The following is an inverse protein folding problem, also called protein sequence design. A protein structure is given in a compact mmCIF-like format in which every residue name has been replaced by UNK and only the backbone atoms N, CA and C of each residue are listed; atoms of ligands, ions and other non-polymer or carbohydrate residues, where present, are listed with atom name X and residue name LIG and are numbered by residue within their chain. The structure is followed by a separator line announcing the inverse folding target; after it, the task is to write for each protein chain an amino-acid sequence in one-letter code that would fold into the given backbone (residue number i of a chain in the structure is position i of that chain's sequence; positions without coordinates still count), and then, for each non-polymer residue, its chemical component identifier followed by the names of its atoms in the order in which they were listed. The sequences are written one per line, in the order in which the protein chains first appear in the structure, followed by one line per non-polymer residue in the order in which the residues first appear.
data_IF_685726313688
#
_entry.id   IF_685726313688
#
_cell.length_a   1.000
_cell.length_b   1.000
_cell.length_c   1.000
_cell.angle_alpha   90.00
_cell.angle_beta   90.00
_cell.angle_gamma   90.00
#
_symmetry.space_group_name_H-M   'P 1'
#
loop_
_entity.id
_entity.type
_entity.pdbx_description
1 polymer ?
#
# COMPACT_ATOMS: atom_id res chain seq x y z
N UNK A 1 2.05 -15.15 -5.53
CA UNK A 1 2.77 -13.85 -4.62
C UNK A 1 1.82 -12.84 -5.19
N UNK A 2 1.36 -11.96 -3.69
CA UNK A 2 0.44 -10.87 -4.44
C UNK A 2 0.99 -9.87 -4.01
N UNK A 3 0.32 -8.48 -4.66
CA UNK A 3 0.70 -7.32 -4.32
C UNK A 3 -0.87 -6.46 -4.44
N UNK A 4 -0.51 -5.85 -3.66
CA UNK A 4 -1.46 -4.15 -3.85
C UNK A 4 -0.88 -3.34 -4.21
N UNK A 5 -1.02 -2.89 -5.06
CA UNK A 5 -0.65 -2.27 -5.50
C UNK A 5 -1.20 -0.44 -5.79
N UNK A 6 -0.85 0.42 -5.86
CA UNK A 6 -1.07 1.94 -5.57
C UNK A 6 -0.80 2.95 -6.98
N UNK A 7 -1.60 3.68 -7.04
CA UNK A 7 -1.21 4.77 -8.35
C UNK A 7 -1.43 6.17 -7.52
N UNK A 8 -0.58 7.03 -7.19
CA UNK A 8 -1.14 8.07 -6.15
C UNK A 8 -1.56 9.19 -6.89
N UNK A 9 -1.77 9.39 -8.00
CA UNK A 9 -1.84 10.60 -8.91
C UNK A 9 -3.43 10.29 -9.15
N UNK A 10 -3.53 8.71 -9.90
CA UNK A 10 -4.92 8.43 -9.82
C UNK A 10 -6.01 8.15 -8.65
N UNK A 11 -5.28 7.84 -7.29
CA UNK A 11 -5.78 7.74 -6.50
C UNK A 11 -6.46 6.61 -6.08
N UNK A 12 -5.74 5.25 -6.85
CA UNK A 12 -6.33 3.81 -6.80
C UNK A 12 -5.53 3.11 -6.41
N UNK A 13 -6.34 2.15 -5.26
CA UNK A 13 -5.38 0.61 -5.25
C UNK A 13 -6.34 -0.70 -5.87
N UNK A 14 -5.42 -1.76 -6.14
CA UNK A 14 -5.56 -3.17 -6.48
C UNK A 14 -5.43 -3.72 -6.47
N UNK A 15 -5.79 -5.41 -6.23
CA UNK A 15 -4.58 -6.45 -5.80
C UNK A 15 -4.55 -6.96 -7.55
N UNK A 16 -3.27 -7.48 -7.55
CA UNK A 16 -2.42 -8.18 -8.48
C UNK A 16 -2.06 -9.68 -7.94
N UNK A 17 -1.95 -10.60 -8.92
CA UNK A 17 -1.39 -12.08 -8.30
C UNK A 17 -0.52 -12.74 -9.09
N UNK A 18 0.78 -13.23 -9.10
CA UNK A 18 1.53 -13.62 -10.09
C UNK A 18 0.77 -15.03 -10.59
N UNK A 19 0.84 -14.91 -11.46
CA UNK A 19 0.14 -16.58 -12.61
C UNK A 19 0.87 -17.15 -13.16
N UNK A 20 0.48 -18.58 -13.19
CA UNK A 20 1.41 -19.24 -13.90
C UNK A 20 2.10 -19.38 -14.77
N UNK A 21 2.18 -17.82 -16.00
CA UNK A 21 2.64 -17.27 -16.72
C UNK A 21 3.79 -16.41 -16.31
N UNK A 22 4.04 -16.63 -14.95
CA UNK A 22 4.59 -15.60 -14.26
C UNK A 22 4.41 -14.21 -14.86
N UNK A 23 3.07 -13.87 -14.84
CA UNK A 23 2.66 -12.51 -15.40
C UNK A 23 1.63 -11.62 -13.55
N UNK A 24 1.78 -10.32 -13.43
CA UNK A 24 1.01 -10.04 -12.63
C UNK A 24 -0.70 -9.50 -13.22
N UNK A 25 -1.43 -10.45 -12.98
CA UNK A 25 -2.84 -10.50 -13.54
C UNK A 25 -3.70 -9.47 -12.15
N UNK A 26 -4.46 -8.91 -12.65
CA UNK A 26 -5.10 -8.37 -11.65
C UNK A 26 -6.44 -9.40 -11.07
N UNK A 27 -6.50 -8.89 -9.92
CA UNK A 27 -7.90 -9.96 -9.11
C UNK A 27 -9.23 -9.22 -8.79
N UNK A 28 -10.10 -9.41 -10.08
CA UNK A 28 -11.08 -9.20 -10.41
C UNK A 28 -12.50 -9.29 -9.25
N UNK A 29 -12.24 -9.83 -7.82
CA UNK A 29 -13.01 -10.03 -7.34
C UNK A 29 -13.39 -9.16 -6.54
N UNK A 30 -14.39 -9.13 -5.92
CA UNK A 30 -15.20 -8.09 -4.86
C UNK A 30 -14.52 -7.48 -3.79
N UNK A 31 -13.16 -8.15 -3.70
CA UNK A 31 -12.33 -7.69 -2.75
C UNK A 31 -10.99 -7.14 -3.27
N UNK A 32 -10.63 -7.82 -3.93
CA UNK A 32 -8.94 -7.69 -4.60
C UNK A 32 -9.30 -6.60 -5.94
N UNK A 33 -10.53 -6.28 -6.46
CA UNK A 33 -10.41 -5.24 -7.57
C UNK A 33 -10.27 -3.98 -7.28
N UNK A 34 -9.95 -3.57 -8.20
CA UNK A 34 -9.44 -1.55 -8.72
C UNK A 34 -10.30 -0.67 -7.75
N UNK A 35 -10.25 0.22 -6.87
CA UNK A 35 -10.86 0.89 -6.03
C UNK A 35 -10.18 2.21 -5.87
N UNK A 36 -10.59 3.31 -6.13
CA UNK A 36 -10.65 4.90 -6.17
C UNK A 36 -10.85 4.89 -4.60
N UNK A 37 -10.01 6.09 -3.86
CA UNK A 37 -9.81 6.59 -3.15
C UNK A 37 -11.27 7.08 -3.03
N UNK A 38 -11.87 7.64 -1.81
CA UNK A 38 -13.28 8.95 -1.63
C UNK A 38 -12.80 10.05 -1.85
N UNK A 39 -13.29 10.81 -2.82
CA UNK A 39 -12.95 12.18 -3.06
C UNK A 39 -12.52 13.30 -2.11
N UNK A 40 -11.95 13.84 -2.14
CA UNK A 40 -11.24 14.74 -0.98
C UNK A 40 -9.99 14.30 -0.34
N UNK A 41 -9.58 12.58 -0.56
CA UNK A 41 -8.57 12.30 0.33
C UNK A 41 -7.81 11.60 -0.96
N UNK A 42 -6.56 11.86 -1.14
CA UNK A 42 -5.16 11.80 -1.70
C UNK A 42 -4.39 10.81 -1.11
N UNK A 43 -3.06 10.44 -1.68
CA UNK A 43 -2.07 9.42 -1.21
C UNK A 43 -1.34 11.05 -1.38
N UNK A 44 -0.07 11.04 0.08
CA UNK A 44 0.44 11.91 0.28
C UNK A 44 1.64 11.25 -0.33
N UNK A 45 2.25 10.21 0.09
CA UNK A 45 2.99 9.37 -0.02
C UNK A 45 3.28 8.01 0.47
N UNK A 46 4.10 6.93 -0.28
CA UNK A 46 3.97 5.33 0.42
C UNK A 46 5.15 5.37 0.49
N UNK A 47 6.00 4.27 1.67
CA UNK A 47 7.01 3.89 1.93
C UNK A 47 6.81 2.43 1.98
N UNK A 48 7.55 1.84 1.70
CA UNK A 48 8.10 0.32 1.36
C UNK A 48 9.68 0.30 1.76
N UNK A 49 10.08 -1.17 1.72
CA UNK A 49 10.91 -1.52 1.94
C UNK A 49 12.21 -0.97 0.94
N UNK A 50 11.71 -0.89 -0.39
CA UNK A 50 12.94 -0.77 -1.43
C UNK A 50 12.86 1.45 -1.62
N UNK A 51 12.09 1.64 -1.19
CA UNK A 51 11.43 3.62 -1.58
C UNK A 51 10.46 4.05 -1.02
N UNK A 52 10.43 5.09 -0.92
CA UNK A 52 9.60 6.21 -0.67
C UNK A 52 8.86 6.97 -2.25
N UNK A 53 7.56 6.72 -2.34
CA UNK A 53 7.21 6.89 -3.69
C UNK A 53 6.18 8.26 -3.22
N UNK A 54 6.51 9.42 -3.89
CA UNK A 54 5.53 10.34 -3.81
C UNK A 54 4.64 10.95 -5.01
N UNK A 55 4.67 10.29 -5.93
CA UNK A 55 4.32 10.52 -7.58
C UNK A 55 4.42 9.14 -8.08
N UNK A 56 3.54 9.07 -8.92
CA UNK A 56 3.41 7.41 -10.16
C UNK A 56 2.81 6.30 -9.21
N UNK A 57 3.79 5.15 -9.44
CA UNK A 57 3.10 3.58 -8.76
C UNK A 57 3.99 3.44 -7.32
N UNK A 58 3.38 2.77 -7.02
CA UNK A 58 4.02 1.61 -6.19
C UNK A 58 3.46 0.68 -5.60
N UNK A 59 3.90 -0.84 -4.72
CA UNK A 59 2.96 -1.67 -4.22
C UNK A 59 3.95 -2.06 -3.32
N UNK A 60 3.40 -2.82 -2.69
CA UNK A 60 3.63 -3.79 -1.18
C UNK A 60 3.67 -5.56 -1.65
N UNK A 61 4.50 -6.33 -1.46
CA UNK A 61 3.81 -7.68 -1.20
C UNK A 61 3.85 -8.66 -0.54
N UNK A 62 2.73 -9.19 -0.36
CA UNK A 62 2.36 -10.41 -0.17
C UNK A 62 2.55 -11.89 -0.39
N UNK A 63 3.48 -12.50 0.50
CA UNK A 63 4.28 -13.91 0.28
C UNK A 63 3.48 -14.97 0.71
N UNK A 64 3.43 -16.05 -0.27
CA UNK A 64 2.41 -17.34 -0.06
C UNK A 64 3.21 -17.80 1.32
N UNK A 65 4.29 -17.84 1.92
CA UNK A 65 4.69 -17.81 3.11
C UNK A 65 3.82 -17.24 4.96
N UNK A 66 2.70 -16.46 4.13
CA UNK A 66 2.48 -15.27 5.19
C UNK A 66 2.90 -14.23 5.16
N UNK A 67 4.08 -14.14 5.16
CA UNK A 67 5.06 -12.43 5.15
C UNK A 67 4.16 -11.43 4.36
N UNK A 68 4.57 -10.19 4.91
CA UNK A 68 4.08 -9.25 4.30
C UNK A 68 5.58 -7.90 3.83
N UNK A 69 5.51 -7.68 2.90
CA UNK A 69 6.53 -6.29 3.08
C UNK A 69 6.13 -5.43 3.88
N UNK A 70 6.77 -4.56 4.25
CA UNK A 70 6.05 -3.27 5.46
C UNK A 70 6.43 -2.35 5.10
N UNK A 71 5.19 -1.68 4.93
CA UNK A 71 4.55 -0.53 4.06
C UNK A 71 4.15 0.35 4.74
N UNK A 72 4.15 1.66 4.75
CA UNK A 72 3.58 2.74 5.42
C UNK A 72 2.74 3.44 4.47
N UNK A 73 1.55 4.09 4.30
CA UNK A 73 0.81 4.58 3.32
C UNK A 73 0.31 5.87 4.39
N UNK A 74 0.79 7.13 3.71
CA UNK A 74 0.67 8.24 4.26
C UNK A 74 -1.20 9.06 3.62
N UNK A 75 -1.95 9.57 4.40
CA UNK A 75 -3.30 10.11 3.31
C UNK A 75 -3.34 11.47 3.78
N UNK A 76 -3.78 12.10 3.11
CA UNK A 76 -4.00 13.39 3.01
C UNK A 76 -5.48 13.79 2.84
N UNK A 77 -6.23 14.61 3.42
CA UNK A 77 -7.46 15.35 3.24
C UNK A 77 -7.61 16.67 2.38
N UNK A 78 -8.07 17.29 1.33
CA UNK A 78 -8.37 18.49 1.16
C UNK A 78 -8.11 19.37 1.92
N UNK A 79 -8.99 19.34 2.98
CA UNK A 79 -8.81 20.28 4.04
C UNK A 79 -7.64 20.38 5.27
N UNK A 80 -6.35 19.45 4.80
CA UNK A 80 -4.89 19.36 5.24
C UNK A 80 -4.75 17.98 6.53
N UNK A 81 -6.11 17.22 6.72
CA UNK A 81 -6.13 16.43 7.71
C UNK A 81 -5.05 15.64 7.34
N UNK A 82 -4.29 14.51 8.09
CA UNK A 82 -3.35 13.62 7.28
C UNK A 82 -3.86 12.17 8.46
N UNK A 83 -3.16 11.42 7.79
CA UNK A 83 -3.92 9.89 8.16
C UNK A 83 -2.67 9.00 8.07
N UNK A 84 -1.72 8.33 9.13
CA UNK A 84 -0.95 6.79 8.26
C UNK A 84 -1.55 5.62 8.75
N UNK A 85 -1.50 4.87 7.92
CA UNK A 85 -1.72 3.34 7.77
C UNK A 85 -0.24 2.57 8.16
N UNK A 86 -0.39 1.90 8.79
CA UNK A 86 1.22 1.19 8.98
C UNK A 86 0.84 -0.49 8.56
N UNK A 87 1.32 -1.40 7.19
CA UNK A 87 1.23 -2.59 7.04
C UNK A 87 2.29 -3.17 7.91
N UNK A 88 1.39 -3.98 8.63
CA UNK A 88 2.64 -4.61 9.92
C UNK A 88 3.33 -5.88 9.21
N UNK A 89 4.12 -6.52 9.37
CA UNK A 89 4.74 -7.72 8.70
C UNK A 89 4.74 -8.76 10.05
N UNK A 90 4.58 -9.63 9.01
CA UNK A 90 3.82 -11.11 9.76
C UNK A 90 2.60 -11.39 10.06
N UNK A 91 2.13 -9.75 10.31
CA UNK A 91 0.36 -10.42 10.93
C UNK A 91 -0.17 -9.81 9.88
N UNK A 92 0.11 -9.47 9.05
CA UNK A 92 -0.81 -8.35 7.80
C UNK A 92 -1.70 -7.57 8.53
N UNK A 93 -1.56 -7.34 9.75
CA UNK A 93 -2.70 -6.07 10.45
C UNK A 93 -2.53 -4.76 10.06
N UNK A 94 -3.57 -3.48 9.71
CA UNK A 94 -3.40 -2.42 9.74
C UNK A 94 -3.52 -1.55 10.97
N UNK A 95 -2.49 -1.10 11.61
CA UNK A 95 -2.78 0.32 12.32
C UNK A 95 -3.05 1.39 11.60
N UNK A 96 -4.20 2.21 11.85
CA UNK A 96 -4.18 3.51 11.22
C UNK A 96 -3.99 4.88 12.70
N UNK A 97 -3.54 5.48 12.45
CA UNK A 97 -2.97 6.54 13.37
C UNK A 97 -3.07 7.84 12.73
N UNK A 98 -3.40 8.84 13.89
CA UNK A 98 -3.59 10.53 13.10
C UNK A 98 -2.41 11.09 12.94
N UNK A 99 -2.20 12.23 12.07
CA UNK A 99 -1.19 12.80 11.43
C UNK A 99 -0.16 11.86 10.44
N UNK A 100 0.90 12.51 9.86
CA UNK A 100 1.83 11.85 9.62
C UNK A 100 2.74 11.11 10.41
N UNK A 101 3.29 10.18 10.34
CA UNK A 101 3.77 9.52 10.97
C UNK A 101 4.62 8.35 10.58
N UNK A 102 5.92 8.74 10.84
CA UNK A 102 6.72 7.61 10.22
C UNK A 102 7.53 6.46 11.19
N UNK A 103 7.85 5.44 10.72
CA UNK A 103 8.39 4.45 11.54
C UNK A 103 9.75 4.46 11.25
N UNK A 104 10.66 4.51 11.92
CA UNK A 104 12.31 3.52 11.57
C UNK A 104 11.95 2.40 11.52
N UNK A 105 11.95 2.05 10.39
CA UNK A 105 11.93 0.75 9.36
C UNK A 105 13.38 0.03 10.29
N UNK A 106 13.45 -1.10 11.23
CA UNK A 106 13.95 -1.91 11.39
C UNK A 106 14.92 -2.20 10.06
N UNK A 107 15.73 -1.85 9.71
CA UNK A 107 17.00 -2.68 8.62
C UNK A 107 16.87 -3.99 8.89
N UNK A 108 16.37 -5.10 8.57
CA UNK A 108 16.90 -6.52 8.75
C UNK A 108 18.63 -6.24 8.17
N UNK A 109 18.80 -6.73 9.32
CA UNK A 109 20.64 -7.25 9.41
C UNK A 109 21.21 -8.54 8.67
#
# INVERSE_FOLDING_TARGET
IYRLNYNLKAGELWVTFLDDAGQFAEDISSLGGRRRLLMGIRFEDIVTPTEKVKDGQAFTKFFPTGLVENAIIHLRTDDGAQLTLFIHPLSGRVTIEQGYREEKMATAG
#
